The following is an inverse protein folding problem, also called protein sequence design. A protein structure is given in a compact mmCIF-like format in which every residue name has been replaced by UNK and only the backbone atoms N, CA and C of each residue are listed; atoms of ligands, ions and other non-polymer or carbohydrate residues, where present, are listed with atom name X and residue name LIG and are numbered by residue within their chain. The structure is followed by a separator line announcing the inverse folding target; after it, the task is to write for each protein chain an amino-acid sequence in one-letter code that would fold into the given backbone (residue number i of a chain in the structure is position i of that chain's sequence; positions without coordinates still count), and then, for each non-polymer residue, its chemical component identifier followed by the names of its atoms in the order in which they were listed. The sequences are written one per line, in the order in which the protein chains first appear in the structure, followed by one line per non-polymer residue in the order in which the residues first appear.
data_IF_851400906639
#
_entry.id   IF_851400906639
#
_cell.length_a   1.000
_cell.length_b   1.000
_cell.length_c   1.000
_cell.angle_alpha   90.00
_cell.angle_beta   90.00
_cell.angle_gamma   90.00
#
_symmetry.space_group_name_H-M   'P 1'
#
loop_
_entity.id
_entity.type
_entity.pdbx_description
1 polymer ?
#
# COMPACT_ATOMS: atom_id res chain seq x y z
N UNK A 1 9.34 -61.10 -2.51
CA UNK A 1 8.48 -59.88 -3.50
C UNK A 1 7.93 -58.60 -2.75
N UNK A 2 8.71 -57.23 -3.51
CA UNK A 2 8.64 -56.30 -2.63
C UNK A 2 7.48 -55.19 -2.52
N UNK A 3 6.85 -55.12 -1.25
CA UNK A 3 5.81 -54.24 -1.16
C UNK A 3 6.03 -52.75 -1.83
N UNK A 4 5.43 -52.42 -2.49
CA UNK A 4 5.25 -50.69 -3.40
C UNK A 4 4.37 -50.17 -2.08
N UNK A 5 4.93 -49.40 -1.67
CA UNK A 5 4.53 -47.94 -0.98
C UNK A 5 3.96 -47.34 -1.92
N UNK A 6 2.62 -46.65 -2.14
CA UNK A 6 2.29 -45.51 -2.93
C UNK A 6 2.19 -44.35 -2.05
N UNK A 7 3.10 -43.67 -2.00
CA UNK A 7 3.45 -42.17 -1.43
C UNK A 7 1.99 -41.57 -2.27
N UNK A 8 0.93 -41.55 -1.38
CA UNK A 8 -0.08 -40.70 -2.08
C UNK A 8 0.63 -39.00 -1.53
N UNK A 9 1.48 -38.19 -2.55
CA UNK A 9 1.44 -36.83 -2.71
C UNK A 9 0.01 -36.46 -2.31
N UNK A 10 -0.32 -36.40 -1.10
CA UNK A 10 -1.13 -35.27 -0.86
C UNK A 10 -0.60 -33.31 -1.01
N UNK A 11 -0.98 -32.71 -2.18
CA UNK A 11 -1.01 -31.52 -2.96
C UNK A 11 -1.91 -30.93 -1.78
N UNK A 12 -1.54 -30.61 -0.51
CA UNK A 12 -2.23 -29.50 -0.36
C UNK A 12 -2.57 -28.15 -0.87
N UNK A 13 -3.49 -28.08 -1.36
CA UNK A 13 -3.84 -26.44 -1.96
C UNK A 13 -3.59 -25.45 -0.51
N UNK A 14 -2.03 -25.15 -0.41
CA UNK A 14 -2.16 -23.84 0.20
C UNK A 14 -3.59 -22.75 -0.57
N UNK A 15 -4.50 -22.91 0.69
CA UNK A 15 -5.74 -21.98 0.70
C UNK A 15 -4.82 -20.62 0.76
N UNK A 16 -4.05 -19.84 0.23
CA UNK A 16 -3.63 -18.36 0.00
C UNK A 16 -4.74 -17.63 0.52
N UNK A 17 -5.08 -17.89 1.94
CA UNK A 17 -6.17 -16.39 2.59
C UNK A 17 -5.45 -14.91 2.21
N UNK A 18 -6.63 -14.51 0.65
CA UNK A 18 -6.58 -13.66 1.09
C UNK A 18 -6.79 -12.84 1.75
N UNK A 19 -5.61 -12.07 2.40
CA UNK A 19 -5.28 -11.63 4.12
C UNK A 19 -6.21 -10.14 3.91
N UNK A 20 -7.24 -9.69 4.76
CA UNK A 20 -7.94 -8.35 4.48
C UNK A 20 -7.41 -7.13 4.52
N UNK A 21 -7.78 -6.41 3.51
CA UNK A 21 -7.08 -5.24 3.41
C UNK A 21 -7.32 -4.08 5.42
N UNK A 22 -6.02 -4.35 5.78
CA UNK A 22 -5.98 -3.16 7.11
C UNK A 22 -5.47 -2.53 6.94
N UNK A 23 -5.29 -1.40 8.00
CA UNK A 23 -4.74 -0.33 8.39
C UNK A 23 -2.75 -0.85 8.45
N UNK A 24 -2.97 -1.63 8.45
CA UNK A 24 -1.41 -2.73 9.03
C UNK A 24 -0.41 -2.61 7.76
N UNK A 25 0.69 -2.62 8.39
CA UNK A 25 1.66 -2.47 7.22
C UNK A 25 2.35 -3.49 5.84
N UNK A 26 1.11 -4.79 6.31
CA UNK A 26 1.55 -5.48 5.09
C UNK A 26 0.86 -5.18 4.25
N UNK A 27 -0.42 -5.07 4.40
CA UNK A 27 -1.71 -3.96 3.71
C UNK A 27 -1.08 -3.03 2.70
N UNK A 28 -0.71 -2.28 3.73
CA UNK A 28 0.20 -0.49 2.56
C UNK A 28 1.41 -1.47 2.06
N UNK A 29 2.20 -2.27 2.33
CA UNK A 29 3.70 -3.02 1.57
C UNK A 29 2.92 -3.75 0.46
N UNK A 30 1.77 -4.19 0.32
CA UNK A 30 1.04 -4.64 -0.37
C UNK A 30 0.45 -4.07 -1.73
N UNK A 31 -0.11 -2.89 -1.57
CA UNK A 31 -0.02 -1.95 -2.15
C UNK A 31 0.46 -0.84 -2.60
N UNK A 32 1.92 -0.73 -2.29
CA UNK A 32 3.26 -0.17 -2.45
C UNK A 32 3.97 -0.47 -3.45
N UNK A 33 3.76 -2.55 -3.25
CA UNK A 33 4.15 -2.92 -4.29
C UNK A 33 3.63 -3.19 -5.87
N UNK A 34 2.12 -3.16 -5.53
CA UNK A 34 1.39 -3.24 -6.84
C UNK A 34 1.74 -2.19 -7.67
N UNK A 35 1.76 -0.57 -6.75
CA UNK A 35 1.97 1.11 -6.94
C UNK A 35 3.63 0.61 -7.97
N UNK A 36 4.62 0.25 -6.91
CA UNK A 36 5.82 0.81 -7.36
C UNK A 36 7.07 -0.69 -8.09
N UNK A 37 6.16 -1.99 -7.71
CA UNK A 37 7.41 -3.04 -8.14
C UNK A 37 6.59 -4.03 -8.71
N UNK A 38 7.25 -5.01 -9.48
CA UNK A 38 6.53 -5.57 -11.00
C UNK A 38 5.63 -6.48 -10.33
N UNK A 39 4.34 -6.44 -11.27
CA UNK A 39 4.10 -5.90 -12.02
C UNK A 39 3.91 -3.96 -11.97
N UNK A 40 3.49 -3.78 -11.23
CA UNK A 40 4.25 -2.36 -10.87
C UNK A 40 3.40 -1.38 -12.16
N UNK A 41 1.87 -0.61 -11.77
CA UNK A 41 0.90 0.16 -12.59
C UNK A 41 1.24 1.55 -11.65
N UNK A 42 1.79 2.84 -12.11
CA UNK A 42 1.27 3.90 -11.75
C UNK A 42 1.30 4.92 -13.26
N UNK A 43 0.89 4.65 -14.44
CA UNK A 43 0.62 5.76 -15.47
C UNK A 43 0.00 6.66 -15.03
N UNK A 44 -0.28 7.51 -15.71
CA UNK A 44 -1.71 8.98 -14.75
C UNK A 44 -2.47 8.80 -14.34
N UNK A 45 -3.19 8.31 -15.51
CA UNK A 45 -4.86 7.94 -14.53
C UNK A 45 -4.41 7.07 -13.28
N UNK A 46 -3.56 5.94 -13.09
CA UNK A 46 -3.54 5.82 -11.79
C UNK A 46 -3.48 5.86 -10.66
N UNK A 47 -2.02 7.04 -11.09
CA UNK A 47 -1.18 7.72 -9.79
C UNK A 47 -2.77 9.00 -9.37
N UNK A 48 -3.08 9.67 -10.59
CA UNK A 48 -4.29 10.14 -10.30
C UNK A 48 -5.39 9.76 -9.49
N UNK A 49 -5.79 8.13 -9.57
CA UNK A 49 -6.83 7.85 -8.77
C UNK A 49 -6.13 7.33 -7.30
N UNK A 50 -5.33 6.78 -7.48
CA UNK A 50 -4.16 6.56 -5.74
C UNK A 50 -4.28 7.77 -5.03
N UNK A 51 -3.96 9.18 -5.59
CA UNK A 51 -4.13 10.25 -5.47
C UNK A 51 -5.36 10.49 -4.55
N UNK A 52 -6.12 10.23 -5.67
CA UNK A 52 -7.93 10.44 -5.31
C UNK A 52 -8.36 9.96 -3.90
N UNK A 53 -7.67 8.68 -3.73
CA UNK A 53 -8.38 7.95 -2.09
C UNK A 53 -7.68 9.06 -0.88
N UNK A 54 -7.11 10.15 -0.99
CA UNK A 54 -7.12 11.17 -0.18
C UNK A 54 -8.05 12.01 0.00
N UNK A 55 -8.94 12.06 -1.04
CA UNK A 55 -10.42 12.99 -1.00
C UNK A 55 -11.07 12.26 -0.01
N UNK A 56 -11.39 11.22 0.57
CA UNK A 56 -11.89 10.26 1.08
C UNK A 56 -11.63 10.66 2.89
N UNK A 57 -10.97 11.26 3.17
CA UNK A 57 -10.49 12.14 4.40
C UNK A 57 -10.73 13.11 4.90
N UNK A 58 -11.12 13.45 6.01
CA UNK A 58 -10.92 15.02 6.18
C UNK A 58 -10.27 15.53 5.79
N UNK A 59 -10.50 16.96 5.50
CA UNK A 59 -9.21 18.04 4.70
C UNK A 59 -8.03 17.95 5.90
N UNK A 60 -7.86 18.06 7.00
CA UNK A 60 -6.59 18.12 7.79
C UNK A 60 -6.34 16.85 7.46
N UNK A 61 -6.43 15.90 7.41
CA UNK A 61 -6.05 14.34 7.61
C UNK A 61 -5.19 13.82 6.25
N UNK A 62 -6.25 14.49 5.43
CA UNK A 62 -4.89 14.52 3.78
C UNK A 62 -4.25 15.63 3.98
N UNK A 63 -4.57 16.35 4.55
CA UNK A 63 -3.06 17.46 4.47
C UNK A 63 -1.82 16.75 5.17
N UNK A 64 -1.52 16.10 6.20
CA UNK A 64 -0.85 15.48 7.00
C UNK A 64 -0.32 14.66 5.82
N UNK A 65 -1.04 13.52 5.13
CA UNK A 65 -0.53 12.50 3.80
C UNK A 65 0.64 13.51 2.92
N UNK A 66 -0.39 14.77 2.11
CA UNK A 66 0.33 15.81 1.60
C UNK A 66 1.59 16.07 1.87
N UNK A 67 1.32 16.49 3.08
CA UNK A 67 2.75 17.73 3.69
C UNK A 67 3.86 16.00 4.01
N UNK A 68 3.52 15.38 4.86
CA UNK A 68 4.76 14.20 4.71
C UNK A 68 4.82 13.60 3.53
N UNK A 69 4.03 13.50 2.36
CA UNK A 69 4.70 12.90 0.46
C UNK A 69 5.83 14.15 0.22
N UNK A 70 5.67 15.61 0.35
CA UNK A 70 6.40 16.85 -0.23
C UNK A 70 7.39 16.76 0.75
N UNK A 71 7.26 16.21 1.91
CA UNK A 71 8.50 16.27 3.11
C UNK A 71 9.98 15.08 2.19
N UNK A 72 9.33 13.98 2.56
CA UNK A 72 9.84 13.03 2.29
C UNK A 72 10.20 12.58 0.74
N UNK A 73 8.97 12.67 -0.23
CA UNK A 73 9.24 12.45 -1.49
C UNK A 73 9.90 13.77 -2.41
N UNK A 74 9.82 14.57 -2.02
CA UNK A 74 9.71 15.89 -2.79
C UNK A 74 8.72 15.93 -3.48
N UNK A 75 7.50 15.67 -3.46
CA UNK A 75 6.04 15.58 -4.28
C UNK A 75 5.17 14.25 -3.98
N UNK A 76 3.81 14.76 -4.32
CA UNK A 76 2.58 14.21 -4.30
C UNK A 76 2.91 13.36 -4.92
N UNK A 77 1.56 12.04 -4.56
CA UNK A 77 1.66 10.55 -5.36
C UNK A 77 0.41 10.71 -6.67
N UNK A 78 0.80 12.17 -6.86
CA UNK A 78 -1.01 12.33 -8.36
C UNK A 78 -0.25 12.38 -9.70
N UNK A 79 0.88 12.43 -9.55
CA UNK A 79 1.22 11.90 -11.14
C UNK A 79 2.39 10.77 -11.54
N UNK A 80 2.40 9.82 -12.53
CA UNK A 80 3.45 9.16 -13.03
C UNK A 80 4.57 9.39 -12.72
N UNK A 81 5.30 10.91 -12.80
CA UNK A 81 6.60 11.17 -12.83
C UNK A 81 6.55 11.65 -11.22
N UNK A 82 5.70 11.58 -10.86
CA UNK A 82 6.26 11.96 -9.04
C UNK A 82 5.88 10.41 -8.25
N UNK A 83 4.95 9.47 -8.62
CA UNK A 83 5.12 8.36 -8.26
C UNK A 83 6.71 7.76 -8.56
N UNK A 84 7.18 7.72 -9.90
CA UNK A 84 8.39 7.41 -10.24
C UNK A 84 9.33 7.52 -9.18
N UNK A 85 9.70 9.14 -8.86
CA UNK A 85 10.07 9.83 -8.31
C UNK A 85 10.42 9.35 -6.71
N UNK A 86 9.20 8.55 -6.01
CA UNK A 86 8.92 8.10 -4.81
C UNK A 86 9.27 6.51 -4.89
N UNK A 87 8.90 5.71 -5.81
CA UNK A 87 9.40 4.85 -6.02
C UNK A 87 10.79 4.53 -6.25
N UNK A 88 11.39 5.42 -6.90
CA UNK A 88 13.10 5.08 -6.70
C UNK A 88 13.91 4.72 -5.27
N UNK A 89 13.44 5.12 -4.62
CA UNK A 89 13.79 4.65 -3.49
C UNK A 89 13.03 4.67 -2.11
N UNK A 90 12.95 3.25 -2.25
CA UNK A 90 12.06 2.18 -1.27
C UNK A 90 12.85 2.87 0.49
N UNK A 91 13.68 2.90 0.70
CA UNK A 91 14.21 3.58 1.82
C UNK A 91 13.77 4.83 2.72
N UNK A 92 13.06 5.76 1.66
CA UNK A 92 12.02 6.49 2.28
C UNK A 92 10.53 6.36 2.80
N UNK A 93 10.15 4.82 2.36
CA UNK A 93 8.81 4.47 2.96
C UNK A 93 8.85 3.99 4.75
N UNK A 94 9.87 4.08 5.66
CA UNK A 94 10.16 3.93 6.63
C UNK A 94 10.20 5.90 7.39
N UNK A 95 10.26 6.54 6.55
CA UNK A 95 10.71 8.14 7.38
C UNK A 95 8.93 8.72 6.55
N UNK A 96 8.49 8.23 6.03
CA UNK A 96 7.05 8.51 5.36
C UNK A 96 6.03 8.10 6.49
N UNK A 97 6.52 6.93 7.21
CA UNK A 97 5.75 6.38 7.90
C UNK A 97 5.76 7.14 8.98
N UNK A 98 6.89 7.58 9.71
CA UNK A 98 7.26 8.40 10.78
C UNK A 98 6.82 9.25 10.79
N UNK A 99 7.33 10.34 9.20
CA UNK A 99 6.66 11.69 9.25
C UNK A 99 4.64 11.57 9.37
N UNK A 100 4.18 10.42 9.11
CA UNK A 100 2.78 10.28 9.38
C UNK A 100 2.58 9.91 10.96
N UNK A 101 3.60 9.63 11.49
CA UNK A 101 3.54 9.39 13.07
C UNK A 101 3.22 10.30 14.03
N UNK A 102 4.42 11.34 13.39
CA UNK A 102 4.10 12.57 13.98
C UNK A 102 2.82 13.57 13.35
N UNK A 103 2.96 13.64 12.34
CA UNK A 103 1.56 14.36 11.82
C UNK A 103 0.41 14.30 12.56
N UNK A 104 0.33 12.96 12.64
CA UNK A 104 -0.63 12.86 13.70
C UNK A 104 -1.23 12.81 14.89
N UNK A 105 -0.40 12.46 15.36
CA UNK A 105 0.12 12.19 16.60
C UNK A 105 -1.14 11.48 17.81
N UNK A 106 -1.76 10.89 16.99
CA UNK A 106 -2.78 9.84 17.52
C UNK A 106 -2.85 8.55 17.00
N UNK A 107 -2.47 7.31 16.99
CA UNK A 107 -1.95 6.00 16.38
C UNK A 107 -3.05 5.78 16.01
N UNK A 108 -4.50 5.67 17.01
CA UNK A 108 -6.01 5.43 16.26
C UNK A 108 -6.74 6.32 15.44
N UNK A 109 -6.56 8.00 15.55
CA UNK A 109 -6.72 8.42 14.18
C UNK A 109 -6.07 8.48 13.10
N UNK A 110 -4.54 7.79 13.22
CA UNK A 110 -3.61 7.55 11.91
C UNK A 110 -4.19 6.46 11.14
N UNK A 111 -4.60 5.57 12.14
CA UNK A 111 -4.94 3.98 11.90
C UNK A 111 -6.45 3.68 10.94
N UNK A 112 -7.46 4.80 11.56
CA UNK A 112 -8.20 4.59 11.07
C UNK A 112 -7.98 5.36 9.34
N UNK A 113 -7.40 6.64 9.26
CA UNK A 113 -7.24 6.96 8.05
C UNK A 113 -6.63 6.55 7.51
N UNK A 114 -5.44 5.55 7.77
CA UNK A 114 -4.63 4.67 6.58
C UNK A 114 -5.56 3.31 5.88
N UNK A 115 -6.46 3.12 7.23
CA UNK A 115 -7.19 1.95 6.68
C UNK A 115 -8.68 2.27 5.43
N UNK A 116 -8.94 3.57 5.82
CA UNK A 116 -9.80 4.62 4.53
C UNK A 116 -8.64 4.15 3.10
N UNK A 117 -8.05 4.97 3.36
CA UNK A 117 -7.00 4.85 1.72
C UNK A 117 -6.69 3.90 1.34
N UNK A 118 -6.20 3.15 2.38
CA UNK A 118 -6.08 1.39 1.85
C UNK A 118 -6.69 0.56 1.16
N UNK A 119 -7.98 0.85 1.46
CA UNK A 119 -9.50 -0.05 0.73
C UNK A 119 -9.16 0.53 -0.46
N UNK A 120 -9.42 2.35 -0.49
CA UNK A 120 -9.31 2.72 -1.95
C UNK A 120 -8.08 2.45 -3.00
N UNK A 121 -7.38 2.01 -2.15
CA UNK A 121 -5.80 1.89 -3.33
C UNK A 121 -5.95 0.66 -3.15
N UNK A 122 -6.35 0.01 -2.43
CA UNK A 122 -6.65 -1.88 -3.09
C UNK A 122 -7.27 -2.07 -4.13
N UNK A 123 -8.26 -1.23 -4.12
CA UNK A 123 -9.51 -1.42 -5.26
C UNK A 123 -8.90 -1.43 -6.28
N UNK A 124 -8.21 -0.24 -6.53
CA UNK A 124 -7.37 -0.02 -7.93
C UNK A 124 -6.64 -1.38 -8.49
N UNK A 125 -5.64 -2.10 -7.64
CA UNK A 125 -5.38 -3.13 -7.77
C UNK A 125 -5.64 -4.41 -7.94
N UNK A 126 -7.16 -4.65 -7.64
CA UNK A 126 -8.02 -5.41 -7.34
C UNK A 126 -7.64 -6.42 -5.87
N UNK A 127 -7.01 -5.40 -5.25
CA UNK A 127 -6.11 -6.75 -3.77
C UNK A 127 -7.36 -6.48 -2.64
N UNK A 128 -7.50 -8.02 -1.90
CA UNK A 128 -8.51 -8.03 -1.42
C UNK A 128 -7.82 -8.84 0.01
#
# INVERSE_FOLDING_TARGET
MKAFSVILLTFGLIAASSAAIGSDLVSTLRIVKSLCYCPGDHSDPIAARFFGCYDQLAAADKQKFVSCQQSIFGTPLDTKVHVDVACRNPLRLPSYASCLKTAFGNDAQMDAAILTINKCQAAIFNLR
#
